data_IF_522650175997
#
_entry.id   IF_522650175997
#
_cell.length_a   1.000
_cell.length_b   1.000
_cell.length_c   1.000
_cell.angle_alpha   90.00
_cell.angle_beta   90.00
_cell.angle_gamma   90.00
#
_symmetry.space_group_name_H-M   'P 1'
#
loop_
_entity.id
_entity.type
_entity.pdbx_description
1 polymer ?
#
# COMPACT_ATOMS: atom_id res chain seq x y z
N UNK A 1 -4.92 20.73 -26.88
CA UNK A 1 -5.98 20.14 -25.86
C UNK A 1 -5.06 18.27 -26.06
N UNK A 2 -4.52 18.30 -27.31
CA UNK A 2 -3.89 17.04 -26.59
C UNK A 2 -2.83 16.82 -25.43
N UNK A 3 -2.45 17.80 -25.71
CA UNK A 3 -1.03 17.33 -24.00
C UNK A 3 -1.49 17.30 -22.37
N UNK A 4 -2.78 17.94 -22.65
CA UNK A 4 -3.13 17.64 -20.94
C UNK A 4 -4.05 15.59 -20.90
N UNK A 5 -4.56 15.20 -22.02
CA UNK A 5 -5.16 13.76 -22.07
C UNK A 5 -3.68 12.56 -21.95
N UNK A 6 -2.79 13.34 -22.33
CA UNK A 6 -1.42 12.61 -22.30
C UNK A 6 -0.74 12.45 -20.60
N UNK A 7 -0.87 13.56 -19.83
CA UNK A 7 -0.82 14.09 -18.55
C UNK A 7 -1.96 13.09 -17.65
N UNK A 8 -2.86 12.56 -17.99
CA UNK A 8 -3.96 11.99 -17.19
C UNK A 8 -3.56 10.19 -17.45
N UNK A 9 -3.43 10.37 -18.55
CA UNK A 9 -2.92 8.65 -19.15
C UNK A 9 -1.57 8.40 -18.10
N UNK A 10 -0.65 9.00 -17.96
CA UNK A 10 0.56 8.89 -17.35
C UNK A 10 0.28 8.93 -15.93
N UNK A 11 -0.37 9.66 -15.03
CA UNK A 11 -0.63 9.45 -13.60
C UNK A 11 -1.24 8.61 -13.47
N UNK A 12 -2.42 7.92 -14.26
CA UNK A 12 -3.42 6.84 -14.09
C UNK A 12 -1.61 5.24 -14.37
N UNK A 13 -1.49 5.62 -15.62
CA UNK A 13 -0.09 4.48 -15.30
C UNK A 13 0.78 4.29 -14.34
N UNK A 14 1.03 5.19 -13.28
CA UNK A 14 2.01 5.70 -12.10
C UNK A 14 0.89 5.05 -10.94
N UNK A 15 -0.51 5.28 -10.69
CA UNK A 15 -0.68 5.04 -9.86
C UNK A 15 -1.27 4.07 -9.93
N UNK A 16 -1.78 3.71 -10.82
CA UNK A 16 -2.08 1.67 -11.47
C UNK A 16 -0.78 0.97 -11.23
N UNK A 17 0.23 1.26 -10.90
CA UNK A 17 1.17 0.74 -11.24
C UNK A 17 1.99 1.26 -9.52
N UNK A 18 1.80 1.99 -8.63
CA UNK A 18 1.71 1.80 -7.57
C UNK A 18 0.71 0.90 -6.45
N UNK A 19 -0.28 1.03 -7.12
CA UNK A 19 -1.41 0.76 -6.54
C UNK A 19 -0.96 -1.15 -6.69
N UNK A 20 -0.49 -1.39 -7.70
CA UNK A 20 -0.68 -2.90 -7.73
C UNK A 20 0.60 -3.38 -6.99
N UNK A 21 1.55 -2.60 -6.79
CA UNK A 21 3.25 -2.81 -6.02
C UNK A 21 2.71 -2.79 -4.61
N UNK A 22 2.00 -1.90 -4.01
CA UNK A 22 1.28 -1.97 -2.77
C UNK A 22 0.81 -2.84 -2.41
N UNK A 23 -0.12 -3.25 -3.21
CA UNK A 23 -0.87 -4.53 -2.90
C UNK A 23 -0.50 -5.83 -2.84
N UNK A 24 1.07 -5.65 -3.59
CA UNK A 24 1.85 -7.09 -3.61
C UNK A 24 2.65 -7.03 -1.88
N UNK A 25 2.55 -6.10 -1.69
CA UNK A 25 3.81 -6.03 -0.19
C UNK A 25 2.45 -6.29 0.43
N UNK A 26 1.17 -5.66 0.83
CA UNK A 26 0.40 -5.85 1.92
C UNK A 26 0.05 -7.24 1.69
N UNK A 27 -0.34 -8.29 0.77
CA UNK A 27 -0.59 -9.74 0.61
C UNK A 27 0.78 -10.39 1.31
N UNK A 28 2.27 -9.95 0.47
CA UNK A 28 3.31 -10.77 1.25
C UNK A 28 3.25 -10.47 3.05
N UNK A 29 3.14 -9.14 3.68
CA UNK A 29 3.16 -9.29 5.15
C UNK A 29 1.74 -10.19 5.59
N UNK A 30 0.92 -9.89 5.19
CA UNK A 30 -0.23 -11.38 5.40
C UNK A 30 0.15 -12.51 5.38
N UNK A 31 1.27 -12.94 4.53
CA UNK A 31 1.38 -14.23 4.20
C UNK A 31 2.41 -15.09 5.37
N UNK A 32 2.26 -16.06 6.03
CA UNK A 32 2.86 -16.78 7.00
C UNK A 32 4.32 -16.75 6.57
N UNK A 33 4.44 -17.14 6.01
CA UNK A 33 6.00 -17.40 4.63
C UNK A 33 7.07 -16.56 4.92
N UNK A 34 6.59 -15.05 4.97
CA UNK A 34 7.47 -13.77 4.64
C UNK A 34 8.73 -13.63 5.87
N UNK A 35 9.63 -13.19 4.73
CA UNK A 35 10.82 -12.91 5.85
C UNK A 35 10.55 -11.52 6.36
N UNK A 36 10.33 -10.88 7.47
CA UNK A 36 9.98 -9.65 8.20
C UNK A 36 11.29 -8.64 8.09
N UNK A 37 12.73 -9.47 7.25
CA UNK A 37 13.91 -8.78 6.72
C UNK A 37 13.62 -7.97 5.59
N UNK A 38 12.33 -7.79 4.79
CA UNK A 38 12.50 -7.02 3.60
C UNK A 38 11.88 -5.55 3.47
N UNK A 39 11.49 -5.19 4.48
CA UNK A 39 11.17 -3.78 4.81
C UNK A 39 11.47 -2.51 5.37
N UNK A 40 13.12 -3.24 5.55
CA UNK A 40 14.45 -2.45 5.53
C UNK A 40 15.10 -1.71 4.55
N UNK A 41 14.66 -1.71 3.56
CA UNK A 41 15.10 -1.13 2.22
C UNK A 41 13.81 -0.03 2.09
N UNK A 42 13.81 0.80 2.21
CA UNK A 42 13.61 2.32 1.50
C UNK A 42 13.20 3.18 2.67
N UNK A 43 13.98 3.49 3.66
CA UNK A 43 13.82 4.52 4.31
C UNK A 43 14.27 6.24 3.35
N UNK A 44 14.33 6.12 1.90
CA UNK A 44 14.40 7.26 1.32
C UNK A 44 13.68 7.66 0.76
N UNK A 45 12.94 8.89 1.03
CA UNK A 45 11.40 9.73 0.45
C UNK A 45 10.54 9.52 1.60
N UNK A 46 10.32 10.66 2.39
CA UNK A 46 9.23 11.45 3.36
C UNK A 46 7.97 11.03 3.04
N UNK A 47 8.15 11.68 1.46
CA UNK A 47 6.92 11.68 0.34
C UNK A 47 5.90 10.21 0.23
N UNK A 48 6.65 9.57 -0.52
CA UNK A 48 6.63 7.93 -0.98
C UNK A 48 6.18 7.43 0.91
N UNK A 49 6.40 7.31 1.55
CA UNK A 49 6.27 6.69 2.91
C UNK A 49 4.63 7.60 2.94
N UNK A 50 4.65 8.63 3.23
CA UNK A 50 2.92 9.94 3.73
C UNK A 50 2.17 9.27 2.10
N UNK A 51 2.42 8.40 0.96
CA UNK A 51 1.83 8.09 0.19
C UNK A 51 1.42 6.73 0.34
N UNK A 52 2.31 5.50 0.86
CA UNK A 52 2.03 4.66 1.26
C UNK A 52 1.15 4.37 2.54
N UNK A 53 1.12 5.03 3.31
CA UNK A 53 0.06 5.48 4.65
C UNK A 53 -1.19 5.90 4.43
N UNK A 54 -1.22 6.91 3.10
CA UNK A 54 -2.48 7.29 2.79
C UNK A 54 -3.50 6.21 2.24
N UNK A 55 -2.12 5.39 1.18
CA UNK A 55 -2.62 4.20 0.77
C UNK A 55 -3.04 3.19 1.92
N UNK A 56 -2.72 2.78 2.67
CA UNK A 56 -2.74 1.38 3.60
C UNK A 56 -4.38 1.87 4.39
N UNK A 57 -5.08 3.20 4.75
CA UNK A 57 -6.29 3.94 5.27
C UNK A 57 -7.09 3.68 3.99
N UNK A 58 -6.92 3.77 2.70
CA UNK A 58 -8.22 3.23 1.76
C UNK A 58 -7.78 2.03 1.73
N UNK A 59 -6.80 1.45 1.39
CA UNK A 59 -7.45 0.06 1.09
C UNK A 59 -8.36 -0.70 2.49
N UNK A 60 -8.05 -0.09 3.72
CA UNK A 60 -8.80 -0.40 5.01
C UNK A 60 -10.24 -0.06 4.93
N UNK A 61 -10.33 1.11 4.42
CA UNK A 61 -11.53 1.47 3.98
C UNK A 61 -12.47 0.71 3.34
N UNK A 62 -11.97 0.17 1.84
CA UNK A 62 -12.48 -0.27 1.10
C UNK A 62 -12.48 -1.84 1.44
N UNK A 63 -11.68 -2.71 2.62
CA UNK A 63 -11.91 -3.90 2.96
C UNK A 63 -13.30 -3.91 3.58
N UNK A 64 -13.21 -2.81 4.82
CA UNK A 64 -14.67 -2.53 5.77
C UNK A 64 -15.43 -2.60 4.71
N UNK A 65 -16.03 -1.97 3.87
CA UNK A 65 -17.10 -2.01 2.80
C UNK A 65 -17.52 -3.06 2.27
N UNK A 66 -16.42 -3.84 1.86
CA UNK A 66 -16.30 -5.33 0.86
C UNK A 66 -16.89 -5.99 2.58
N UNK A 67 -17.16 -5.61 3.73
CA UNK A 67 -17.29 -6.52 3.91
C UNK A 67 -16.01 -7.70 4.85
N UNK A 68 -15.21 -7.22 4.70
CA UNK A 68 -13.58 -7.81 4.74
C UNK A 68 -13.34 -7.39 5.88
N UNK A 69 -13.81 -7.08 7.17
CA UNK A 69 -13.20 -6.79 8.11
C UNK A 69 -12.28 -7.57 9.13
N UNK A 70 -11.66 -9.22 8.86
CA UNK A 70 -11.06 -9.55 9.59
C UNK A 70 -9.75 -9.47 8.70
N UNK A 71 -9.67 -9.21 7.14
CA UNK A 71 -8.30 -8.87 6.84
C UNK A 71 -7.99 -7.85 6.76
N UNK A 72 -9.13 -6.85 6.85
CA UNK A 72 -8.77 -5.12 7.18
C UNK A 72 -7.98 -5.18 8.88
N UNK A 73 -8.11 -5.99 9.86
CA UNK A 73 -8.14 -5.68 11.12
C UNK A 73 -6.26 -6.90 11.25
N UNK A 74 -6.59 -7.90 10.59
CA UNK A 74 -4.87 -8.41 10.17
C UNK A 74 -3.83 -7.31 9.47
N UNK A 75 -4.35 -6.62 8.38
CA UNK A 75 -3.51 -6.14 8.25
C UNK A 75 -3.10 -4.39 8.56
N UNK A 76 -3.85 -4.71 9.20
CA UNK A 76 -3.64 -2.99 10.70
C UNK A 76 -2.79 -3.43 11.40
N UNK A 77 -3.12 -4.38 12.10
CA UNK A 77 -2.09 -5.18 13.02
C UNK A 77 -0.99 -5.67 12.48
N UNK A 78 -0.24 -5.91 11.55
CA UNK A 78 0.95 -5.83 11.05
C UNK A 78 1.86 -5.13 10.97
N UNK A 79 0.78 -4.06 10.51
CA UNK A 79 1.91 -2.20 10.53
C UNK A 79 2.35 -2.11 11.99
N UNK A 80 1.60 -2.39 13.04
CA UNK A 80 1.89 -2.19 14.44
C UNK A 80 2.61 -2.90 14.89
N UNK A 81 3.05 -4.15 14.45
CA UNK A 81 3.91 -4.92 14.69
C UNK A 81 5.52 -4.50 13.93
N UNK A 82 5.22 -3.81 12.87
CA UNK A 82 6.61 -3.36 12.26
C UNK A 82 6.84 -1.94 13.42
N UNK A 83 6.46 -1.00 13.81
CA UNK A 83 6.44 0.20 14.39
C UNK A 83 7.11 -0.12 15.69
N UNK A 84 7.01 -1.41 16.56
CA UNK A 84 7.53 -1.72 17.55
C UNK A 84 8.82 -2.18 18.17
N UNK A 85 9.68 -2.32 16.96
CA UNK A 85 10.66 -3.41 16.73
C UNK A 85 11.48 -2.18 15.92
#
# INVERSE_FOLDING_TARGET
>A
MLHFSDQWNLLEENIVTFVKNELKKMQKVLSPDYPECLESQREDEDEEQRSREAFLKITLHFLRRMKQDELADRLQSSKKISLKI
#
